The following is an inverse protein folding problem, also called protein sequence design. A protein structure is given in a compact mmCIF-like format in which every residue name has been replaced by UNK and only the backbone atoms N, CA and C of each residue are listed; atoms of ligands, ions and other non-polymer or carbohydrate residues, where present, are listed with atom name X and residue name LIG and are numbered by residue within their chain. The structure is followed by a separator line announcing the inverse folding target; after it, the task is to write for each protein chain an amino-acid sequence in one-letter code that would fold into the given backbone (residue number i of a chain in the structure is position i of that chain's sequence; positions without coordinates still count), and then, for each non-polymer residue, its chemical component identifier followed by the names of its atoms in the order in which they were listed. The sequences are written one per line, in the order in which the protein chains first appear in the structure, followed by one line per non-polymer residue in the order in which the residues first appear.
data_IF_159015539809
#
_entry.id   IF_159015539809
#
_cell.length_a   1.000
_cell.length_b   1.000
_cell.length_c   1.000
_cell.angle_alpha   90.00
_cell.angle_beta   90.00
_cell.angle_gamma   90.00
#
_symmetry.space_group_name_H-M   'P 1'
#
loop_
_entity.id
_entity.type
_entity.pdbx_description
1 polymer ?
#
# COMPACT_ATOMS: atom_id res chain seq x y z
N UNK A 1 12.53 33.80 -14.68
CA UNK A 1 12.24 32.00 -14.63
C UNK A 1 11.34 31.85 -13.51
N UNK A 2 10.06 31.91 -13.26
CA UNK A 2 9.80 31.28 -12.05
C UNK A 2 8.29 30.59 -12.42
N UNK A 3 7.91 30.37 -13.62
CA UNK A 3 6.54 29.46 -14.10
C UNK A 3 7.05 27.72 -13.82
N UNK A 4 7.95 27.40 -13.99
CA UNK A 4 8.51 26.03 -14.16
C UNK A 4 8.19 25.54 -12.99
N UNK A 5 8.56 25.92 -12.06
CA UNK A 5 8.68 24.91 -10.98
C UNK A 5 6.88 25.08 -10.67
N UNK A 6 6.40 26.13 -10.31
CA UNK A 6 4.99 25.91 -9.79
C UNK A 6 3.52 24.46 -10.36
N UNK A 7 3.92 23.96 -12.19
CA UNK A 7 3.55 23.49 -12.87
C UNK A 7 3.46 22.07 -12.20
N UNK A 8 5.16 21.68 -12.00
CA UNK A 8 5.72 20.72 -11.77
C UNK A 8 5.20 20.24 -10.27
N UNK A 9 5.74 20.95 -9.14
CA UNK A 9 5.03 20.80 -7.69
C UNK A 9 3.56 20.50 -7.81
N UNK A 10 2.60 21.00 -8.60
CA UNK A 10 1.34 20.68 -8.76
C UNK A 10 0.81 19.08 -9.46
N UNK A 11 1.90 18.97 -10.33
CA UNK A 11 2.03 17.78 -10.86
C UNK A 11 2.30 16.35 -9.91
N UNK A 12 3.15 16.75 -9.25
CA UNK A 12 3.65 16.02 -7.87
C UNK A 12 2.93 15.86 -7.22
N UNK A 13 2.03 17.14 -6.52
CA UNK A 13 1.02 17.00 -5.62
C UNK A 13 0.13 15.89 -6.04
N UNK A 14 -0.16 15.78 -7.42
CA UNK A 14 -1.63 15.17 -7.93
C UNK A 14 -1.28 13.55 -8.30
N UNK A 15 -0.07 13.01 -8.51
CA UNK A 15 0.50 12.03 -8.86
C UNK A 15 0.84 11.43 -7.11
N UNK A 16 0.85 12.19 -5.61
CA UNK A 16 0.85 11.84 -4.83
C UNK A 16 -0.27 11.82 -4.34
N UNK A 17 -1.54 12.06 -4.59
CA UNK A 17 -3.03 11.88 -4.30
C UNK A 17 -3.65 11.04 -5.19
N UNK A 18 -3.13 10.53 -5.87
CA UNK A 18 -3.85 9.38 -6.72
C UNK A 18 -2.80 7.86 -6.75
N UNK A 19 -1.79 8.13 -6.45
CA UNK A 19 -1.41 6.80 -5.38
C UNK A 19 -1.80 6.47 -4.32
N UNK A 20 -2.04 7.46 -3.48
CA UNK A 20 -2.92 7.18 -1.71
C UNK A 20 -4.43 7.09 -2.08
N UNK A 21 -5.05 7.53 -3.07
CA UNK A 21 -6.52 6.68 -3.19
C UNK A 21 -6.45 5.67 -3.15
N UNK A 22 -5.48 5.08 -4.99
CA UNK A 22 -5.36 3.35 -5.42
C UNK A 22 -4.54 2.46 -4.40
N UNK A 23 -3.54 2.86 -3.18
CA UNK A 23 -3.37 2.79 -1.79
C UNK A 23 -4.92 2.35 -1.12
N UNK A 24 -5.34 3.17 -0.94
CA UNK A 24 -6.64 2.77 -0.03
C UNK A 24 -7.24 1.92 -0.92
N UNK A 25 -7.72 1.58 -1.83
CA UNK A 25 -8.47 0.80 -2.92
C UNK A 25 -7.88 -0.56 -2.48
N UNK A 26 -6.78 -1.04 -3.03
CA UNK A 26 -6.22 -2.34 -3.11
C UNK A 26 -5.91 -2.63 -1.66
N UNK A 27 -5.12 -1.57 -0.78
CA UNK A 27 -5.63 -1.93 1.00
C UNK A 27 -6.71 -2.44 1.36
N UNK A 28 -7.90 -1.81 1.05
CA UNK A 28 -9.09 -2.25 1.37
C UNK A 28 -9.67 -3.87 0.69
N UNK A 29 -9.37 -4.41 0.01
CA UNK A 29 -9.17 -4.90 -0.62
C UNK A 29 -8.33 -6.40 0.12
N UNK A 30 -7.47 -6.12 0.09
CA UNK A 30 -6.26 -7.15 0.49
C UNK A 30 -6.93 -7.60 2.34
N UNK A 31 -6.95 -6.49 2.77
CA UNK A 31 -7.88 -6.49 4.20
C UNK A 31 -8.73 -7.16 4.05
N UNK A 32 -9.64 -7.78 2.98
CA UNK A 32 -11.03 -8.45 3.03
C UNK A 32 -10.42 -9.77 2.39
N UNK A 33 -9.66 -10.04 1.77
CA UNK A 33 -9.34 -11.19 1.22
C UNK A 33 -8.21 -11.86 2.25
N UNK A 34 -7.47 -11.19 3.03
CA UNK A 34 -6.36 -11.95 3.52
C UNK A 34 -6.92 -11.84 5.12
N UNK A 35 -6.27 -13.06 6.29
CA UNK A 35 -6.02 -12.50 7.45
C UNK A 35 -5.62 -11.72 7.72
N UNK A 36 -5.97 -11.05 9.12
CA UNK A 36 -4.81 -9.53 9.56
C UNK A 36 -3.96 -10.50 10.55
N UNK A 37 -3.08 -11.31 9.45
CA UNK A 37 -1.73 -11.68 9.93
C UNK A 37 -0.47 -11.43 9.05
N UNK A 38 0.65 -11.19 9.66
CA UNK A 38 1.68 -11.40 9.07
C UNK A 38 2.42 -12.69 8.15
N UNK A 39 2.35 -12.32 7.10
CA UNK A 39 3.21 -13.57 6.22
C UNK A 39 4.43 -14.14 6.74
N UNK A 40 5.21 -13.31 7.12
CA UNK A 40 6.53 -13.15 7.43
C UNK A 40 6.56 -13.21 8.99
N UNK A 41 6.23 -13.10 9.97
CA UNK A 41 6.50 -12.92 11.64
C UNK A 41 5.24 -13.65 12.55
N UNK A 42 4.48 -14.18 11.46
CA UNK A 42 2.99 -14.85 11.76
C UNK A 42 2.30 -14.34 13.16
N UNK A 43 2.40 -12.55 13.35
CA UNK A 43 1.61 -11.53 14.16
C UNK A 43 0.51 -11.38 13.83
N UNK A 44 -1.07 -11.76 14.74
CA UNK A 44 -1.57 -11.29 14.13
C UNK A 44 -2.32 -9.65 14.90
N UNK A 45 -2.92 -8.98 13.76
CA UNK A 45 -3.91 -7.95 14.21
C UNK A 45 -5.54 -7.51 13.98
N UNK A 46 -5.51 -6.85 15.04
CA UNK A 46 -6.87 -6.28 15.43
C UNK A 46 -7.23 -5.00 14.61
N UNK A 47 -8.27 -4.58 14.47
CA UNK A 47 -8.79 -3.24 14.53
C UNK A 47 -8.33 -1.91 15.45
N UNK A 48 -7.27 -2.60 16.37
CA UNK A 48 -6.63 -1.04 16.93
C UNK A 48 -5.28 -0.87 16.32
N UNK A 49 -4.60 -2.25 15.96
CA UNK A 49 -3.28 -2.48 15.55
C UNK A 49 -3.53 -2.63 14.30
N UNK A 50 -4.04 -2.66 13.10
CA UNK A 50 -4.20 -2.76 12.17
C UNK A 50 -3.52 -1.85 10.81
N UNK A 51 -3.50 -0.65 11.21
CA UNK A 51 -2.78 0.44 10.35
C UNK A 51 -1.21 0.24 10.58
N UNK A 52 -0.70 -0.65 11.20
CA UNK A 52 0.84 -1.59 11.47
C UNK A 52 0.90 -2.75 10.19
N UNK A 53 -0.32 -3.23 9.78
CA UNK A 53 -0.26 -4.09 8.89
C UNK A 53 -0.74 -3.52 7.27
N UNK A 54 0.47 -3.76 6.53
CA UNK A 54 0.68 -3.02 5.13
C UNK A 54 0.89 -4.04 3.95
N UNK A 55 0.22 -3.83 2.51
CA UNK A 55 0.28 -4.71 1.60
C UNK A 55 1.48 -4.82 1.08
N UNK A 56 2.00 -5.70 0.49
CA UNK A 56 3.85 -5.74 0.18
C UNK A 56 3.03 -6.54 -1.20
N UNK A 57 4.07 -6.01 -2.49
CA UNK A 57 3.56 -6.44 -3.58
C UNK A 57 4.72 -7.65 -3.88
N UNK A 58 4.40 -8.63 -4.16
CA UNK A 58 5.02 -9.46 -4.53
C UNK A 58 6.38 -9.38 -5.59
N UNK A 59 5.53 -9.31 -6.68
CA UNK A 59 6.48 -8.48 -7.76
C UNK A 59 7.02 -7.03 -7.89
N UNK A 60 7.21 -6.64 -6.33
CA UNK A 60 7.35 -4.81 -6.48
C UNK A 60 6.55 -4.26 -7.48
N UNK A 61 5.81 -4.37 -8.32
CA UNK A 61 4.74 -3.90 -8.94
C UNK A 61 3.77 -2.93 -7.97
N UNK A 62 3.70 -1.49 -7.73
CA UNK A 62 2.76 -1.23 -6.86
C UNK A 62 1.23 -0.95 -7.77
N UNK A 63 1.24 -0.83 -9.35
CA UNK A 63 0.33 -0.71 -10.12
C UNK A 63 -0.27 -2.24 -10.83
N UNK A 64 0.36 -3.57 -10.32
CA UNK A 64 -0.10 -4.33 -10.29
C UNK A 64 -1.30 -4.87 -9.58
N UNK A 65 -2.25 -5.04 -9.19
CA UNK A 65 -3.34 -4.59 -8.57
C UNK A 65 -4.71 -5.84 -8.66
N UNK A 66 -4.16 -7.11 -8.42
CA UNK A 66 -5.44 -8.37 -9.14
C UNK A 66 -6.31 -8.51 -8.11
N UNK A 67 -7.58 -8.77 -8.52
CA UNK A 67 -8.67 -8.31 -7.75
C UNK A 67 -8.88 -9.90 -7.14
N UNK A 68 -7.93 -10.87 -6.98
CA UNK A 68 -8.18 -11.84 -6.66
C UNK A 68 -6.50 -11.49 -5.38
N UNK A 69 -5.97 -10.68 -5.67
CA UNK A 69 -5.02 -10.15 -4.40
C UNK A 69 -3.52 -11.11 -4.88
N UNK A 70 -3.35 -11.99 -5.83
CA UNK A 70 -2.40 -12.84 -5.87
C UNK A 70 -1.08 -12.31 -5.83
N UNK A 71 -0.94 -11.19 -6.27
CA UNK A 71 0.16 -10.31 -6.18
C UNK A 71 0.63 -9.65 -4.92
N UNK A 72 -0.34 -9.63 -3.15
CA UNK A 72 -0.16 -9.40 -2.35
C UNK A 72 0.24 -10.05 -1.26
N UNK A 73 0.78 -9.63 -0.36
CA UNK A 73 0.92 -10.57 0.86
C UNK A 73 0.77 -9.49 2.08
N UNK A 74 -0.10 -9.64 3.28
CA UNK A 74 0.05 -8.66 4.10
C UNK A 74 1.45 -8.82 5.48
N UNK A 75 2.44 -7.68 5.23
CA UNK A 75 3.62 -7.67 6.48
C UNK A 75 3.31 -6.49 7.15
N UNK A 76 3.64 -7.28 8.28
CA UNK A 76 3.72 -5.59 9.41
C UNK A 76 4.95 -4.61 8.66
N UNK A 77 4.97 -3.55 9.68
CA UNK A 77 5.50 -2.59 9.03
C UNK A 77 7.24 -3.02 9.47
N UNK A 78 7.12 -3.83 10.30
CA UNK A 78 8.87 -4.16 10.69
C UNK A 78 9.10 -5.20 9.86
N UNK A 79 8.46 -6.02 9.44
CA UNK A 79 8.60 -6.89 8.03
C UNK A 79 8.80 -6.46 6.86
N UNK A 80 8.23 -5.12 6.36
CA UNK A 80 7.80 -5.03 5.16
C UNK A 80 9.37 -4.26 4.72
N UNK A 81 10.05 -3.16 5.74
CA UNK A 81 11.17 -2.35 5.74
C UNK A 81 12.74 -3.42 5.39
N UNK A 82 12.52 -4.56 5.45
CA UNK A 82 13.46 -5.69 5.31
C UNK A 82 13.79 -6.49 4.33
#
# INVERSE_FOLDING_TARGET
MAQTNERLDRLVLEVRRSAEQRERGYRAQALKLFPWVCARCARTFDHANLALLEVHHKNSNHDDNPSDGSNWELLCTYCHEN
#
